data_IF_756059729409
#
_entry.id   IF_756059729409
#
_cell.length_a   1.000
_cell.length_b   1.000
_cell.length_c   1.000
_cell.angle_alpha   90.00
_cell.angle_beta   90.00
_cell.angle_gamma   90.00
#
_symmetry.space_group_name_H-M   'P 1'
#
loop_
_entity.id
_entity.type
_entity.pdbx_description
1 polymer ?
#
# COMPACT_ATOMS: atom_id res chain seq x y z
N UNK A 1 -46.82 -25.76 -0.29
CA UNK A 1 -45.47 -26.20 -0.45
C UNK A 1 -44.45 -25.24 0.05
N UNK A 2 -44.07 -24.80 1.36
CA UNK A 2 -43.40 -23.83 2.16
C UNK A 2 -41.80 -24.46 2.05
N UNK A 3 -41.09 -23.39 1.26
CA UNK A 3 -39.71 -23.82 1.20
C UNK A 3 -38.75 -23.60 2.37
N UNK A 4 -38.26 -24.47 2.58
CA UNK A 4 -37.15 -24.50 3.64
C UNK A 4 -36.16 -23.21 3.54
N UNK A 5 -36.54 -22.89 5.28
CA UNK A 5 -35.45 -21.49 5.37
C UNK A 5 -34.05 -21.90 4.58
N UNK A 6 -33.74 -20.82 4.25
CA UNK A 6 -32.20 -21.15 3.48
C UNK A 6 -31.43 -21.24 5.10
N UNK A 7 -30.49 -22.10 4.99
CA UNK A 7 -29.05 -21.80 5.96
C UNK A 7 -28.46 -20.39 5.71
N UNK A 8 -28.75 -19.76 6.43
CA UNK A 8 -27.29 -18.48 6.17
C UNK A 8 -26.00 -18.21 7.50
N UNK A 9 -25.80 -19.90 7.63
CA UNK A 9 -24.86 -19.69 8.58
C UNK A 9 -23.46 -19.64 7.43
N UNK A 10 -23.21 -20.08 6.52
CA UNK A 10 -22.14 -20.19 5.39
C UNK A 10 -21.85 -18.23 5.43
N UNK A 11 -23.49 -17.98 5.28
CA UNK A 11 -23.47 -16.45 4.31
C UNK A 11 -22.67 -15.63 5.37
N UNK A 12 -23.45 -15.81 6.88
CA UNK A 12 -22.72 -15.09 8.26
C UNK A 12 -21.25 -15.37 7.94
N UNK A 13 -20.55 -16.05 8.48
CA UNK A 13 -19.39 -16.32 8.19
C UNK A 13 -18.55 -15.93 7.25
N UNK A 14 -18.83 -16.17 5.98
CA UNK A 14 -18.14 -15.23 4.75
C UNK A 14 -18.57 -14.09 5.23
N UNK A 15 -19.46 -13.21 5.76
CA UNK A 15 -19.31 -11.36 5.97
C UNK A 15 -18.54 -11.65 6.93
N UNK A 16 -18.73 -12.55 7.99
CA UNK A 16 -17.77 -12.32 9.51
C UNK A 16 -16.17 -12.04 8.91
N UNK A 17 -16.02 -12.90 7.62
CA UNK A 17 -14.28 -13.35 7.26
C UNK A 17 -13.75 -11.98 6.21
N UNK A 18 -14.94 -10.97 5.24
CA UNK A 18 -14.71 -9.89 5.11
C UNK A 18 -14.34 -8.76 6.47
N UNK A 19 -15.29 -8.71 7.18
CA UNK A 19 -15.27 -7.84 8.19
C UNK A 19 -13.95 -8.11 9.09
N UNK A 20 -13.41 -9.25 9.04
CA UNK A 20 -11.78 -9.23 9.45
C UNK A 20 -11.34 -9.00 8.14
N UNK A 21 -11.08 -9.10 7.19
CA UNK A 21 -10.28 -8.34 6.32
C UNK A 21 -10.39 -6.78 6.01
N UNK A 22 -11.36 -6.55 6.37
CA UNK A 22 -11.81 -4.55 6.31
C UNK A 22 -11.01 -4.32 7.64
N UNK A 23 -10.62 -5.34 8.41
CA UNK A 23 -10.09 -4.82 9.89
C UNK A 23 -8.51 -4.92 9.15
N UNK A 24 -7.58 -4.05 8.80
CA UNK A 24 -6.78 -3.96 8.39
C UNK A 24 -5.59 -4.31 9.00
N UNK A 25 -5.45 -4.13 10.19
CA UNK A 25 -4.70 -4.27 11.35
C UNK A 25 -4.93 -5.72 12.47
N UNK A 26 -5.56 -6.54 11.72
CA UNK A 26 -6.43 -7.34 12.90
C UNK A 26 -5.61 -8.71 11.79
N UNK A 27 -5.44 -9.73 13.09
CA UNK A 27 -3.87 -10.88 12.21
C UNK A 27 -4.71 -12.13 12.48
N UNK A 28 -4.64 -13.37 11.56
CA UNK A 28 -5.17 -14.48 11.68
C UNK A 28 -4.61 -15.60 12.95
N UNK A 29 -4.13 -15.31 13.91
CA UNK A 29 -3.69 -15.73 15.40
C UNK A 29 -4.47 -17.18 15.39
N UNK A 30 -3.54 -17.78 16.12
CA UNK A 30 -4.20 -19.31 16.13
C UNK A 30 -5.14 -19.65 17.17
N UNK A 31 -6.14 -20.12 16.87
CA UNK A 31 -7.11 -20.50 17.29
C UNK A 31 -8.45 -19.59 17.63
N UNK A 32 -7.79 -18.34 16.65
CA UNK A 32 -8.83 -17.33 16.50
C UNK A 32 -9.92 -17.86 15.39
N UNK A 33 -11.46 -16.87 15.22
CA UNK A 33 -12.39 -17.54 14.30
C UNK A 33 -11.89 -16.79 13.14
N UNK A 34 -10.71 -15.82 13.10
CA UNK A 34 -10.37 -15.26 11.70
C UNK A 34 -9.66 -16.21 11.07
N UNK A 35 -8.69 -17.21 11.90
CA UNK A 35 -7.71 -18.38 11.44
C UNK A 35 -8.62 -18.76 10.76
N UNK A 36 -9.74 -19.60 11.56
CA UNK A 36 -10.41 -20.83 11.37
C UNK A 36 -11.16 -20.43 10.05
N UNK A 37 -11.65 -19.60 9.84
CA UNK A 37 -12.56 -18.59 8.41
C UNK A 37 -11.47 -18.71 7.30
N UNK A 38 -10.34 -18.15 7.35
CA UNK A 38 -9.59 -18.07 6.23
C UNK A 38 -8.69 -19.41 6.33
N UNK A 39 -8.49 -20.49 6.81
CA UNK A 39 -8.74 -21.16 6.55
C UNK A 39 -9.41 -22.77 5.90
N UNK A 40 -10.49 -22.08 6.12
CA UNK A 40 -11.84 -22.62 5.28
C UNK A 40 -12.26 -22.33 3.85
N UNK A 41 -12.13 -20.64 3.97
CA UNK A 41 -11.55 -19.91 2.44
C UNK A 41 -10.61 -20.72 1.63
N UNK A 42 -9.51 -21.11 1.79
CA UNK A 42 -8.86 -21.86 1.51
C UNK A 42 -8.49 -23.34 0.74
N UNK A 43 -9.66 -24.04 2.05
CA UNK A 43 -10.00 -25.36 1.75
C UNK A 43 -11.22 -25.73 0.87
N UNK A 44 -12.41 -24.66 1.21
CA UNK A 44 -13.53 -25.19 1.02
C UNK A 44 -14.09 -24.36 -0.55
N UNK A 45 -14.32 -24.62 -1.53
CA UNK A 45 -14.46 -24.31 -2.86
C UNK A 45 -16.08 -23.56 -2.87
N UNK A 46 -16.75 -23.75 -2.08
CA UNK A 46 -18.42 -23.60 -2.10
C UNK A 46 -18.35 -22.13 -0.99
N UNK A 47 -17.08 -22.18 0.59
CA UNK A 47 -17.06 -21.40 1.02
C UNK A 47 -16.29 -20.19 0.13
N UNK A 48 -15.50 -20.19 -0.51
CA UNK A 48 -14.74 -18.95 -1.11
C UNK A 48 -15.64 -18.42 -2.00
N UNK A 49 -16.62 -19.63 -2.73
CA UNK A 49 -17.04 -18.57 -4.03
C UNK A 49 -18.21 -17.52 -3.42
N UNK A 50 -18.86 -17.96 -2.38
CA UNK A 50 -19.90 -17.20 -1.36
C UNK A 50 -18.93 -16.44 -0.89
N UNK A 51 -18.05 -16.35 -0.29
CA UNK A 51 -16.89 -15.07 0.04
C UNK A 51 -16.57 -13.76 -0.86
N UNK A 52 -16.36 -14.13 -2.10
CA UNK A 52 -15.89 -13.80 -3.26
C UNK A 52 -17.82 -13.17 -4.11
N UNK A 53 -18.15 -13.90 -3.86
CA UNK A 53 -19.62 -13.16 -4.14
C UNK A 53 -20.09 -11.79 -3.55
N UNK A 54 -20.05 -12.24 -1.97
CA UNK A 54 -20.21 -11.11 -1.19
C UNK A 54 -19.03 -10.03 -1.31
N UNK A 55 -18.12 -10.43 -1.77
CA UNK A 55 -16.83 -9.44 -1.95
C UNK A 55 -17.52 -8.07 -3.58
N UNK A 56 -17.63 -9.36 -4.43
CA UNK A 56 -17.84 -8.43 -5.45
C UNK A 56 -19.46 -7.54 -5.28
N UNK A 57 -20.38 -8.09 -5.00
CA UNK A 57 -21.60 -7.34 -4.81
C UNK A 57 -21.22 -6.20 -3.82
N UNK A 58 -20.02 -5.79 -2.42
CA UNK A 58 -19.75 -4.48 -2.49
C UNK A 58 -18.70 -4.00 -2.68
N UNK A 59 -18.44 -4.32 -3.95
CA UNK A 59 -17.12 -3.55 -4.74
C UNK A 59 -16.30 -3.57 -3.93
N UNK A 60 -15.35 -5.39 -3.69
CA UNK A 60 -14.60 -5.76 -2.99
C UNK A 60 -14.06 -6.76 -4.14
N UNK A 61 -12.33 -6.54 -4.29
CA UNK A 61 -11.77 -8.00 -5.07
C UNK A 61 -10.61 -8.73 -3.72
N UNK A 62 -10.69 -10.21 -3.55
CA UNK A 62 -9.65 -10.95 -2.44
C UNK A 62 -8.61 -11.00 -3.71
N UNK A 63 -7.59 -10.14 -3.48
CA UNK A 63 -6.48 -10.48 -4.29
C UNK A 63 -5.60 -11.22 -3.69
N UNK A 64 -5.63 -11.52 -2.63
CA UNK A 64 -4.44 -13.21 -1.69
C UNK A 64 -4.87 -13.34 -0.33
N UNK A 65 -4.60 -13.74 -0.18
CA UNK A 65 -4.79 -14.56 1.44
C UNK A 65 -2.74 -15.02 2.32
N UNK A 66 -2.46 -13.96 2.50
CA UNK A 66 -1.01 -14.18 3.10
C UNK A 66 -0.99 -14.45 4.52
N UNK A 67 0.12 -15.12 4.90
CA UNK A 67 -0.07 -15.59 6.78
C UNK A 67 -0.72 -14.07 7.96
N UNK A 68 -0.96 -12.98 6.95
CA UNK A 68 -1.01 -11.52 7.55
C UNK A 68 -2.51 -11.75 7.43
N UNK A 69 -3.51 -12.31 6.81
CA UNK A 69 -4.76 -12.57 6.92
C UNK A 69 -5.29 -12.33 5.24
N UNK A 70 -6.41 -12.05 4.80
CA UNK A 70 -7.32 -11.63 3.78
C UNK A 70 -6.88 -10.41 3.47
N UNK A 71 -6.48 -9.97 2.21
CA UNK A 71 -6.21 -8.79 0.85
C UNK A 71 -7.72 -8.47 0.45
N UNK A 72 -8.31 -7.61 0.59
CA UNK A 72 -9.54 -7.00 0.08
C UNK A 72 -8.54 -5.40 -0.98
N UNK A 73 -9.14 -5.71 -1.96
CA UNK A 73 -9.18 -4.11 -2.89
C UNK A 73 -10.24 -3.63 -2.79
N UNK A 74 -10.51 -2.17 -2.81
CA UNK A 74 -12.26 -1.44 -3.42
C UNK A 74 -11.88 -1.24 -4.48
N UNK A 75 -13.16 -1.42 -5.02
CA UNK A 75 -13.26 -0.31 -6.63
C UNK A 75 -13.03 0.92 -5.96
N UNK A 76 -12.23 1.49 -7.09
CA UNK A 76 -11.75 3.11 -6.62
C UNK A 76 -12.65 4.19 -6.40
N UNK A 77 -14.30 3.79 -7.00
CA UNK A 77 -15.03 4.84 -7.48
C UNK A 77 -16.24 4.14 -5.78
N UNK A 78 -16.01 2.85 -5.08
CA UNK A 78 -16.63 2.46 -4.23
C UNK A 78 -16.72 3.50 -3.10
N UNK A 79 -17.65 3.09 -1.76
CA UNK A 79 -17.33 3.59 -0.82
C UNK A 79 -16.31 3.01 0.17
N UNK A 80 -15.30 2.00 -0.16
CA UNK A 80 -14.34 1.49 0.66
C UNK A 80 -12.58 1.70 -0.17
N UNK A 81 -13.12 2.58 -1.02
CA UNK A 81 -12.23 3.31 -1.73
C UNK A 81 -11.06 3.61 -1.12
N UNK A 82 -9.81 3.51 -0.60
CA UNK A 82 -8.87 4.44 0.16
C UNK A 82 -8.54 5.49 -0.99
N UNK A 83 -8.18 6.35 -0.51
CA UNK A 83 -8.46 7.70 -1.52
C UNK A 83 -6.93 8.29 -0.66
N UNK A 84 -6.06 9.44 -1.15
CA UNK A 84 -4.57 9.78 -0.85
C UNK A 84 -5.55 10.85 -0.43
N UNK A 85 -6.65 11.79 -0.26
CA UNK A 85 -7.34 12.49 0.66
C UNK A 85 -7.41 11.74 2.25
N UNK A 86 -7.66 10.46 2.12
CA UNK A 86 -7.23 9.94 4.02
C UNK A 86 -6.53 10.36 4.23
N UNK A 87 -5.17 10.32 3.55
CA UNK A 87 -3.71 10.03 4.33
C UNK A 87 -3.79 10.90 5.21
N UNK A 88 -4.51 12.02 5.34
CA UNK A 88 -4.74 13.49 6.56
C UNK A 88 -5.41 13.96 6.21
N UNK A 89 -6.38 14.42 7.17
CA UNK A 89 -7.20 15.88 6.44
C UNK A 89 -7.11 16.92 6.81
N UNK A 90 -7.16 17.93 6.00
CA UNK A 90 -6.83 18.99 5.42
C UNK A 90 -5.24 19.06 4.65
N UNK A 91 -4.70 18.06 4.29
CA UNK A 91 -3.58 17.83 3.56
C UNK A 91 -3.73 19.02 2.30
N UNK A 92 -2.34 19.79 2.04
CA UNK A 92 -2.16 20.68 0.70
C UNK A 92 -2.39 19.85 -0.34
N UNK A 93 -3.03 20.26 -1.77
CA UNK A 93 -2.84 19.18 -2.80
C UNK A 93 -1.39 18.88 -3.15
N UNK A 94 -0.09 19.70 -2.92
CA UNK A 94 1.48 19.57 -3.21
C UNK A 94 1.94 18.58 -2.24
N UNK A 95 1.33 18.44 -1.04
CA UNK A 95 1.78 17.16 0.18
C UNK A 95 1.20 16.08 -0.75
N UNK A 96 -0.21 16.07 -1.10
CA UNK A 96 -0.65 15.15 -1.53
C UNK A 96 -0.01 13.93 -3.00
N UNK A 97 0.36 15.15 -3.88
CA UNK A 97 1.02 15.08 -5.04
C UNK A 97 2.44 14.09 -4.53
N UNK A 98 3.13 14.83 -3.63
CA UNK A 98 4.43 14.50 -2.64
C UNK A 98 4.75 12.99 -2.04
N UNK A 99 2.89 12.89 -1.54
CA UNK A 99 2.35 11.53 -0.92
C UNK A 99 2.19 10.48 -2.51
N UNK A 100 1.66 10.85 -2.93
CA UNK A 100 1.48 10.13 -3.85
C UNK A 100 3.12 8.84 -4.69
N UNK A 101 3.89 10.26 -4.82
CA UNK A 101 5.31 10.30 -5.27
C UNK A 101 5.96 8.99 -4.76
N UNK A 102 5.91 9.44 -3.23
CA UNK A 102 6.53 8.59 -1.79
C UNK A 102 5.93 7.14 -2.39
N UNK A 103 4.71 7.04 -2.02
CA UNK A 103 3.74 5.60 -2.35
C UNK A 103 4.61 4.88 -3.25
N UNK A 104 4.74 5.32 -4.70
CA UNK A 104 5.12 4.62 -5.77
C UNK A 104 6.55 4.51 -5.92
N UNK A 105 7.67 5.48 -4.71
CA UNK A 105 9.15 5.24 -4.86
C UNK A 105 8.97 4.14 -4.00
N UNK A 106 8.16 3.99 -2.57
CA UNK A 106 8.34 2.68 -1.73
C UNK A 106 8.19 1.06 -2.70
N UNK A 107 7.23 1.50 -3.18
CA UNK A 107 7.09 0.09 -4.33
C UNK A 107 7.66 -0.11 -5.11
N UNK A 108 8.28 0.73 -5.91
CA UNK A 108 9.58 0.62 -6.98
C UNK A 108 11.18 0.29 -6.31
N UNK A 109 11.63 0.97 -4.71
CA UNK A 109 12.43 0.63 -3.90
C UNK A 109 12.10 -1.00 -3.71
N UNK A 110 11.18 -1.63 -3.11
CA UNK A 110 10.91 -2.50 -2.44
C UNK A 110 10.93 -3.23 -3.64
N UNK A 111 10.11 -3.87 -4.36
CA UNK A 111 9.89 -4.48 -5.88
C UNK A 111 10.59 -3.83 -6.82
N UNK A 112 11.54 -3.59 -7.48
CA UNK A 112 12.41 -2.91 -8.98
C UNK A 112 11.74 -4.13 -10.14
N UNK A 113 11.55 -5.59 -9.59
CA UNK A 113 11.08 -6.17 -10.62
C UNK A 113 9.87 -6.71 -10.39
N UNK A 114 9.24 -7.47 -11.48
CA UNK A 114 8.45 -8.03 -11.04
C UNK A 114 8.57 -9.59 -10.81
N UNK A 115 9.78 -10.31 -10.77
CA UNK A 115 9.61 -11.26 -9.47
C UNK A 115 9.79 -11.02 -8.25
N UNK A 116 10.35 -9.78 -8.32
CA UNK A 116 9.88 -9.41 -6.14
C UNK A 116 8.79 -9.45 -5.96
N UNK A 117 7.62 -9.84 -6.57
CA UNK A 117 6.35 -9.23 -6.28
C UNK A 117 5.65 -11.10 -6.03
N UNK A 118 6.58 -11.66 -6.42
CA UNK A 118 6.40 -13.45 -6.21
C UNK A 118 6.78 -13.76 -4.73
N UNK A 119 8.21 -12.86 -4.52
CA UNK A 119 8.91 -13.28 -3.45
C UNK A 119 8.13 -12.37 -2.10
N UNK A 120 8.23 -13.88 -1.09
CA UNK A 120 7.58 -13.37 -0.04
C UNK A 120 8.31 -12.89 1.06
N UNK A 121 9.55 -12.70 1.25
CA UNK A 121 10.86 -12.19 1.80
C UNK A 121 10.34 -10.91 1.99
N UNK A 122 11.18 -10.39 3.67
CA UNK A 122 10.75 -9.11 4.02
C UNK A 122 11.36 -8.38 3.58
N UNK A 123 10.41 -6.97 2.99
CA UNK A 123 11.32 -5.85 2.44
C UNK A 123 11.58 -5.09 3.34
N UNK A 124 12.60 -4.34 3.46
CA UNK A 124 12.90 -3.48 4.67
C UNK A 124 13.34 -1.66 4.07
N UNK A 125 12.69 -0.88 4.53
CA UNK A 125 12.89 0.66 4.08
C UNK A 125 13.22 1.29 5.02
N UNK A 126 14.47 2.13 4.70
CA UNK A 126 14.85 3.69 5.90
C UNK A 126 14.41 4.63 5.19
N UNK A 127 13.76 5.68 5.81
CA UNK A 127 13.48 7.17 5.68
C UNK A 127 14.36 7.48 4.66
N UNK A 128 15.70 7.92 5.47
CA UNK A 128 16.59 8.62 4.99
C UNK A 128 17.22 7.67 3.75
N UNK A 129 17.21 6.87 3.37
CA UNK A 129 17.52 5.82 1.87
C UNK A 129 16.38 5.77 0.70
N UNK A 130 15.41 6.31 1.12
CA UNK A 130 14.04 6.26 0.69
C UNK A 130 14.38 7.93 -0.05
N UNK A 131 14.56 8.30 0.82
CA UNK A 131 15.25 10.38 -0.06
C UNK A 131 16.16 9.71 -0.67
N UNK A 132 17.40 9.62 0.31
CA UNK A 132 18.54 9.26 -1.55
C UNK A 132 17.88 8.74 -2.83
N UNK A 133 17.32 7.92 -2.72
CA UNK A 133 16.42 7.40 -3.80
C UNK A 133 15.37 7.79 -4.46
N UNK A 134 14.53 8.72 -3.85
CA UNK A 134 13.60 9.39 -4.53
C UNK A 134 14.53 10.47 -5.62
N UNK A 135 15.65 11.48 -4.54
CA UNK A 135 16.67 11.92 -5.28
C UNK A 135 17.16 11.88 -6.62
N UNK A 136 17.45 10.56 -6.59
CA UNK A 136 18.58 9.98 -7.60
C UNK A 136 17.62 10.42 -8.76
N UNK A 137 16.38 9.69 -8.66
CA UNK A 137 15.28 9.06 -9.71
C UNK A 137 14.74 10.77 -10.14
N UNK A 138 14.64 11.95 -9.66
CA UNK A 138 13.96 12.61 -9.91
C UNK A 138 14.40 13.47 -11.41
N UNK A 139 15.25 13.02 -12.28
CA UNK A 139 16.04 13.16 -13.54
C UNK A 139 14.65 12.49 -14.42
N UNK A 140 14.69 11.30 -14.35
CA UNK A 140 14.03 10.51 -15.35
C UNK A 140 12.33 10.96 -14.89
N UNK A 141 12.06 10.97 -13.58
CA UNK A 141 10.67 11.47 -13.50
C UNK A 141 10.10 12.68 -14.26
N UNK A 142 11.20 13.57 -14.61
CA UNK A 142 10.78 14.49 -15.19
C UNK A 142 10.79 14.89 -16.25
N UNK A 143 11.38 13.74 -16.93
CA UNK A 143 10.97 13.53 -18.33
C UNK A 143 10.02 12.95 -18.88
N UNK A 144 9.20 12.65 -17.84
CA UNK A 144 7.56 11.74 -18.31
C UNK A 144 6.68 12.53 -19.11
N UNK A 145 6.26 12.31 -20.10
CA UNK A 145 5.56 12.52 -21.41
C UNK A 145 4.11 12.50 -20.70
N UNK A 146 3.08 13.31 -21.18
CA UNK A 146 1.48 13.38 -21.17
C UNK A 146 1.10 14.68 -20.92
N UNK A 147 0.03 14.87 -21.31
CA UNK A 147 -1.22 15.90 -21.33
C UNK A 147 -1.29 16.40 -19.76
N UNK A 148 -1.84 18.10 -19.74
CA UNK A 148 -2.49 18.89 -18.48
C UNK A 148 -3.56 17.45 -17.85
N UNK A 149 -3.23 17.22 -16.74
CA UNK A 149 -3.86 16.51 -15.90
C UNK A 149 -4.03 14.78 -16.05
N UNK A 150 -2.67 14.59 -16.60
CA UNK A 150 -2.14 13.10 -16.90
C UNK A 150 -1.42 12.38 -15.92
N UNK A 151 -0.84 11.58 -15.40
CA UNK A 151 -0.74 10.51 -14.55
C UNK A 151 1.08 10.92 -14.80
N UNK A 152 1.10 11.31 -16.01
CA UNK A 152 2.99 11.96 -16.15
C UNK A 152 3.30 13.25 -15.97
N UNK A 153 2.20 14.29 -16.27
CA UNK A 153 2.09 15.51 -15.45
C UNK A 153 2.38 15.42 -13.97
N UNK A 154 1.49 14.88 -13.49
CA UNK A 154 1.50 14.65 -11.97
C UNK A 154 2.43 14.40 -11.79
N UNK A 155 3.39 13.34 -12.55
CA UNK A 155 4.50 12.66 -11.87
C UNK A 155 5.76 13.74 -11.52
N UNK A 156 5.48 14.51 -12.74
CA UNK A 156 6.46 15.38 -13.20
C UNK A 156 6.41 16.95 -12.25
N UNK A 157 5.29 17.22 -11.87
CA UNK A 157 4.84 18.05 -10.87
C UNK A 157 4.95 17.94 -9.56
N UNK A 158 5.06 16.14 -9.31
CA UNK A 158 5.27 16.03 -7.54
C UNK A 158 7.19 16.29 -7.33
N UNK A 159 7.56 15.73 -8.63
CA UNK A 159 9.21 15.36 -9.07
C UNK A 159 9.45 17.20 -8.51
N UNK A 160 9.14 17.83 -9.10
CA UNK A 160 9.52 19.16 -9.22
C UNK A 160 9.21 19.96 -7.70
N UNK A 161 8.45 19.42 -7.18
CA UNK A 161 7.60 19.86 -5.72
C UNK A 161 8.88 19.33 -4.76
N UNK A 162 9.52 17.73 -4.77
CA UNK A 162 9.63 17.49 -4.04
C UNK A 162 11.29 17.61 -4.14
N UNK A 163 11.66 17.74 -5.50
CA UNK A 163 13.08 18.66 -5.29
C UNK A 163 13.65 19.99 -4.78
N UNK A 164 12.30 20.53 -4.45
CA UNK A 164 12.25 22.35 -4.16
C UNK A 164 11.97 21.96 -2.21
N UNK A 165 12.00 20.87 -1.98
CA UNK A 165 11.86 20.67 -0.38
C UNK A 165 13.19 20.20 0.25
N UNK A 166 13.45 21.22 0.81
CA UNK A 166 14.67 20.56 1.73
C UNK A 166 14.80 19.13 2.38
N UNK A 167 15.91 18.09 2.47
CA UNK A 167 15.64 17.09 3.37
C UNK A 167 15.30 17.22 4.67
N UNK A 168 15.60 17.67 5.37
CA UNK A 168 15.46 18.24 6.50
C UNK A 168 15.35 19.51 7.42
N UNK A 169 13.96 19.33 7.67
CA UNK A 169 13.65 20.72 9.04
C UNK A 169 13.67 19.98 10.16
N UNK A 170 13.74 20.64 11.70
CA UNK A 170 13.79 20.19 12.93
C UNK A 170 12.55 21.41 13.40
N UNK A 171 11.54 20.64 14.40
CA UNK A 171 11.12 21.37 15.38
C UNK A 171 11.69 21.79 16.44
N UNK A 172 11.53 22.78 16.99
CA UNK A 172 12.76 23.20 18.47
C UNK A 172 12.96 22.35 19.18
N UNK A 173 11.82 21.37 19.37
CA UNK A 173 11.84 19.75 20.06
C UNK A 173 12.80 19.15 19.68
N UNK A 174 13.42 18.95 17.85
CA UNK A 174 14.34 18.18 17.65
C UNK A 174 13.66 17.01 16.48
N UNK A 175 12.27 17.56 16.69
CA UNK A 175 11.90 16.14 15.94
C UNK A 175 11.54 16.76 14.18
N UNK A 176 11.02 15.76 13.37
CA UNK A 176 11.55 16.85 11.84
C UNK A 176 9.68 17.57 11.74
N UNK A 177 10.12 18.51 11.21
CA UNK A 177 8.80 19.64 10.75
C UNK A 177 8.18 18.89 9.59
N UNK A 178 7.00 19.82 9.43
CA UNK A 178 6.23 19.34 8.00
C UNK A 178 7.12 20.38 7.19
N UNK A 179 7.39 19.96 5.64
CA UNK A 179 7.90 20.75 4.84
C UNK A 179 9.04 20.07 4.47
N UNK A 180 9.30 19.26 4.51
CA UNK A 180 10.80 18.57 4.47
C UNK A 180 10.76 17.06 3.77
N UNK A 181 11.36 16.68 2.99
CA UNK A 181 10.25 15.54 2.41
C UNK A 181 10.91 14.28 3.76
N UNK A 182 11.92 14.42 4.56
CA UNK A 182 11.89 13.16 5.36
C UNK A 182 10.91 13.11 6.37
N UNK A 183 10.36 14.22 6.33
CA UNK A 183 8.62 14.19 7.11
C UNK A 183 7.79 13.70 6.09
N UNK A 184 7.46 13.70 4.71
CA UNK A 184 6.68 13.08 3.87
C UNK A 184 6.68 12.02 3.92
N UNK A 185 8.13 11.16 4.19
CA UNK A 185 8.39 9.81 3.76
C UNK A 185 7.92 9.30 5.08
N UNK A 186 7.84 9.60 6.12
CA UNK A 186 7.30 9.19 7.35
C UNK A 186 6.10 9.26 7.75
N UNK A 187 5.60 10.28 7.00
CA UNK A 187 3.81 10.19 7.30
C UNK A 187 3.32 9.14 6.58
N UNK A 188 3.68 8.96 5.19
CA UNK A 188 3.44 7.56 4.49
C UNK A 188 3.85 7.12 4.80
N UNK A 189 4.84 5.81 5.58
CA UNK A 189 5.16 4.95 6.34
C UNK A 189 4.19 4.85 7.53
N UNK A 190 4.00 5.66 8.08
CA UNK A 190 3.02 5.98 9.29
C UNK A 190 1.45 5.24 8.77
N UNK A 191 1.11 6.01 7.77
CA UNK A 191 -0.06 5.88 7.34
C UNK A 191 -0.17 4.35 6.45
N UNK A 192 1.17 3.71 6.19
CA UNK A 192 1.12 2.54 5.33
C UNK A 192 1.15 1.27 6.86
N UNK A 193 1.78 2.11 8.04
CA UNK A 193 1.21 1.08 9.51
C UNK A 193 0.25 0.88 9.49
N UNK A 194 -1.09 2.17 9.70
CA UNK A 194 -2.44 2.52 9.76
C UNK A 194 -2.92 0.97 8.96
N UNK A 195 -2.87 1.23 7.81
CA UNK A 195 -3.36 0.41 6.44
C UNK A 195 -2.71 -0.88 6.82
N UNK A 196 -1.87 -1.36 7.57
CA UNK A 196 -1.44 -3.08 7.21
C UNK A 196 -0.84 -3.26 6.61
N UNK A 197 -0.31 -2.81 5.49
CA UNK A 197 0.98 -2.41 4.92
C UNK A 197 2.37 -2.34 5.02
N UNK A 198 2.50 -1.94 5.90
CA UNK A 198 3.39 -1.70 6.83
C UNK A 198 4.00 -2.28 8.63
N UNK A 199 4.82 -2.11 8.62
CA UNK A 199 5.27 -2.11 10.63
C UNK A 199 6.53 -1.54 10.90
N UNK A 200 6.36 -0.82 11.57
CA UNK A 200 7.29 -0.26 12.60
C UNK A 200 8.52 -1.47 12.75
N UNK A 201 10.04 -1.22 12.16
CA UNK A 201 10.89 -2.29 12.51
C UNK A 201 11.91 -1.11 13.40
N UNK A 202 11.65 -0.51 14.60
CA UNK A 202 12.50 0.06 15.81
C UNK A 202 13.54 -0.97 16.05
N UNK A 203 13.87 -2.28 16.04
CA UNK A 203 15.39 -2.63 16.59
C UNK A 203 16.27 -2.34 15.43
N UNK A 204 15.62 -2.35 14.61
CA UNK A 204 17.24 -2.10 12.96
C UNK A 204 16.82 -0.62 13.02
N UNK A 205 16.63 0.37 14.07
CA UNK A 205 16.63 1.86 13.99
C UNK A 205 15.00 2.17 13.65
N UNK A 206 15.20 3.90 14.45
CA UNK A 206 13.85 4.08 14.64
C UNK A 206 13.44 4.97 13.01
N UNK A 207 13.84 5.18 12.02
CA UNK A 207 13.40 5.14 10.80
C UNK A 207 13.30 4.20 9.61
N UNK A 208 13.69 2.76 10.34
CA UNK A 208 12.86 1.64 9.50
C UNK A 208 11.88 1.31 9.90
N UNK A 209 11.21 0.21 8.60
CA UNK A 209 9.85 -0.14 8.23
C UNK A 209 9.85 -1.29 7.76
N UNK A 210 9.35 -2.22 8.02
CA UNK A 210 9.27 -3.42 7.38
C UNK A 210 7.68 -3.26 6.02
N UNK A 211 7.87 -4.09 5.60
CA UNK A 211 6.35 -3.73 4.37
C UNK A 211 6.26 -4.90 4.22
N UNK A 212 4.82 -5.52 4.10
CA UNK A 212 4.59 -6.39 4.44
C UNK A 212 3.50 -7.38 3.12
N UNK A 213 2.96 -8.09 3.28
CA UNK A 213 2.50 -9.16 1.89
C UNK A 213 1.33 -8.51 1.66
N UNK A 214 0.98 -7.63 2.10
CA UNK A 214 -0.63 -6.78 2.05
C UNK A 214 0.24 -5.72 1.18
N UNK A 215 1.16 -5.16 1.56
CA UNK A 215 1.55 -3.97 0.76
C UNK A 215 1.71 -4.50 -0.32
N UNK A 216 2.92 -5.86 -0.59
CA UNK A 216 3.11 -6.45 -1.94
C UNK A 216 1.91 -6.56 -3.05
N UNK A 217 1.30 -7.35 -2.35
CA UNK A 217 -0.12 -7.64 -2.94
C UNK A 217 -0.75 -6.26 -3.60
N UNK A 218 -0.91 -5.54 -3.14
CA UNK A 218 -1.19 -4.15 -3.35
C UNK A 218 -0.46 -3.31 -4.38
N UNK A 219 0.86 -3.95 -4.75
CA UNK A 219 1.74 -3.32 -5.72
C UNK A 219 1.39 -4.05 -6.59
N UNK A 220 1.28 -5.29 -6.92
CA UNK A 220 0.76 -6.31 -7.68
C UNK A 220 -0.39 -6.24 -8.55
N UNK A 221 -1.34 -5.63 -7.76
CA UNK A 221 -2.11 -5.84 -8.25
C UNK A 221 -2.77 -4.24 -8.85
N UNK A 222 -1.87 -3.72 -8.32
CA UNK A 222 -1.61 -1.87 -9.01
C UNK A 222 -1.39 -1.50 -10.43
N UNK A 223 -2.36 -1.09 -11.57
CA UNK A 223 -1.64 -1.16 -12.87
C UNK A 223 -0.63 -0.44 -13.16
N UNK A 224 0.67 -1.16 -13.76
CA UNK A 224 1.80 -0.17 -13.80
C UNK A 224 1.64 1.24 -14.57
N UNK A 225 2.26 2.59 -13.76
CA UNK A 225 2.40 3.74 -14.18
C UNK A 225 3.58 3.82 -15.01
N UNK A 226 3.59 4.78 -15.40
CA UNK A 226 4.81 5.16 -16.58
C UNK A 226 5.61 5.97 -15.25
N UNK A 227 5.17 6.54 -14.64
CA UNK A 227 5.97 6.73 -13.14
C UNK A 227 6.62 5.71 -12.12
N UNK A 228 6.03 5.17 -11.98
CA UNK A 228 6.05 3.89 -11.23
C UNK A 228 7.55 3.02 -12.09
N UNK A 229 7.32 2.57 -13.41
CA UNK A 229 8.16 2.05 -14.32
C UNK A 229 9.43 3.16 -14.57
N UNK A 230 9.38 3.91 -14.12
CA UNK A 230 10.73 4.81 -14.20
C UNK A 230 11.41 4.85 -13.21
N UNK A 231 10.87 5.02 -11.75
CA UNK A 231 11.54 4.84 -10.39
C UNK A 231 12.05 3.50 -10.57
N UNK A 232 11.13 2.20 -11.04
CA UNK A 232 11.79 1.09 -10.95
C UNK A 232 13.29 1.01 -11.93
N UNK A 233 13.16 1.31 -12.91
CA UNK A 233 14.20 1.63 -13.44
C UNK A 233 15.59 2.42 -12.81
N UNK A 234 15.36 3.39 -12.33
CA UNK A 234 16.16 4.26 -11.41
C UNK A 234 16.77 3.21 -10.36
N UNK A 235 15.94 2.37 -9.64
CA UNK A 235 16.33 1.47 -8.59
C UNK A 235 17.17 0.58 -9.09
N UNK A 236 16.61 0.06 -9.98
CA UNK A 236 17.89 -0.90 -10.95
C UNK A 236 19.40 -0.76 -11.29
N UNK A 237 19.14 0.46 -11.45
CA UNK A 237 20.86 1.26 -12.24
C UNK A 237 21.26 1.19 -10.52
N UNK A 238 20.87 1.42 -9.37
CA UNK A 238 20.96 1.27 -8.31
C UNK A 238 21.63 0.60 -7.71
N UNK A 239 21.26 -0.29 -8.20
CA UNK A 239 21.34 -2.12 -7.01
C UNK A 239 22.72 -2.93 -7.99
N UNK A 240 22.66 -2.32 -9.29
CA UNK A 240 23.70 -3.15 -10.21
C UNK A 240 24.93 -2.30 -10.54
N UNK A 241 25.58 -3.55 -10.10
CA UNK A 241 26.96 -2.78 -9.57
C UNK A 241 28.08 -2.70 -10.74
#
# INVERSE_FOLDING_TARGET
MTSPAADLTAVRAASELLAFGLSRTQRPLDGSDYHRLLDRYRTDLGFRDTVDTIAEGLGLDVIGTPRTGLVLVPDPSGPFATRLADLRPGMPAEDKLVAGLVLLALAAYAYPNEVDLDDTETKLVNVVKVDEFIRAAIGGLSELDGPDGSAGERARTAAATYANLPSLRTTPTGRRAVGCTLKHIEIVCDWLVEQGAAREARALGADTFQLTDRFRLLVADSAGSAALAALREARRTQITP
#
